data_IF_277278915706
#
_entry.id   IF_277278915706
#
_cell.length_a   1.000
_cell.length_b   1.000
_cell.length_c   1.000
_cell.angle_alpha   90.00
_cell.angle_beta   90.00
_cell.angle_gamma   90.00
#
_symmetry.space_group_name_H-M   'P 1'
#
loop_
_entity.id
_entity.type
_entity.pdbx_description
1 polymer ?
#
# COMPACT_ATOMS: atom_id res chain seq x y z
N UNK A 1 -12.92 -84.09 9.16
CA UNK A 1 -13.35 -83.27 8.19
C UNK A 1 -12.85 -81.93 8.63
N UNK A 2 -12.04 -81.03 7.54
CA UNK A 2 -11.17 -79.68 8.44
C UNK A 2 -11.27 -78.71 7.49
N UNK A 3 -12.36 -77.65 8.37
CA UNK A 3 -12.62 -76.33 8.42
C UNK A 3 -12.26 -74.86 9.41
N UNK A 4 -10.89 -75.01 9.59
CA UNK A 4 -10.58 -73.40 8.95
C UNK A 4 -11.62 -72.55 8.59
N UNK A 5 -11.63 -71.53 9.26
CA UNK A 5 -11.71 -70.23 9.19
C UNK A 5 -11.28 -68.93 10.59
N UNK A 6 -9.80 -69.04 10.66
CA UNK A 6 -9.11 -67.85 11.02
C UNK A 6 -9.86 -66.34 11.65
N UNK A 7 -9.16 -66.80 13.27
CA UNK A 7 -8.99 -65.48 14.02
C UNK A 7 -8.48 -64.19 13.18
N UNK A 8 -9.12 -63.44 13.53
CA UNK A 8 -9.22 -62.13 13.35
C UNK A 8 -10.54 -60.94 14.06
N UNK A 9 -9.69 -61.43 15.45
CA UNK A 9 -9.99 -60.13 16.26
C UNK A 9 -9.53 -58.56 16.11
N UNK A 10 -9.88 -58.43 15.21
CA UNK A 10 -9.67 -56.88 15.41
C UNK A 10 -10.09 -55.65 16.51
N UNK A 11 -8.96 -56.20 17.27
CA UNK A 11 -8.89 -55.21 18.91
C UNK A 11 -7.98 -54.03 18.37
N UNK A 12 -8.30 -53.71 17.58
CA UNK A 12 -7.24 -52.51 17.09
C UNK A 12 -7.42 -51.18 16.12
N UNK A 13 -8.49 -50.52 16.11
CA UNK A 13 -8.68 -49.72 16.03
C UNK A 13 -10.04 -48.50 16.85
N UNK A 14 -10.03 -48.50 18.15
CA UNK A 14 -10.74 -47.36 18.76
C UNK A 14 -9.92 -46.38 19.47
N UNK A 15 -8.57 -46.97 19.68
CA UNK A 15 -7.68 -45.97 20.72
C UNK A 15 -6.91 -45.23 19.59
N UNK A 16 -7.22 -45.04 18.66
CA UNK A 16 -6.12 -43.52 17.58
C UNK A 16 -7.45 -42.28 17.97
N UNK A 17 -8.42 -42.23 17.38
CA UNK A 17 -9.46 -41.10 17.59
C UNK A 17 -9.19 -40.42 18.82
N UNK A 18 -8.44 -40.63 19.94
CA UNK A 18 -8.40 -40.17 20.94
C UNK A 18 -6.98 -38.90 21.13
N UNK A 19 -6.18 -38.47 20.28
CA UNK A 19 -5.28 -37.67 20.51
C UNK A 19 -4.64 -37.09 18.90
N UNK A 20 -5.55 -36.55 18.16
CA UNK A 20 -5.18 -35.82 17.14
C UNK A 20 -5.83 -34.14 17.94
N UNK A 21 -4.61 -33.73 18.55
CA UNK A 21 -3.93 -32.69 18.98
C UNK A 21 -4.92 -31.46 18.42
N UNK A 22 -5.38 -30.81 20.11
CA UNK A 22 -4.64 -29.84 20.80
C UNK A 22 -4.18 -28.96 19.76
N UNK A 23 -4.59 -27.58 19.58
CA UNK A 23 -3.70 -26.65 19.57
C UNK A 23 -2.94 -26.38 18.47
N UNK A 24 -3.44 -26.40 17.05
CA UNK A 24 -2.74 -25.97 16.44
C UNK A 24 -3.91 -25.26 15.36
N UNK A 25 -4.99 -24.16 15.71
CA UNK A 25 -5.69 -23.30 15.19
C UNK A 25 -5.41 -21.89 16.02
N UNK A 26 -4.25 -21.78 16.72
CA UNK A 26 -4.09 -20.91 17.30
C UNK A 26 -4.93 -19.80 16.34
N UNK A 27 -5.73 -18.98 16.18
CA UNK A 27 -6.02 -17.60 15.80
C UNK A 27 -4.67 -17.16 15.10
N UNK A 28 -4.52 -17.33 14.11
CA UNK A 28 -3.14 -16.32 13.20
C UNK A 28 -4.05 -15.12 13.40
N UNK A 29 -4.47 -14.38 14.41
CA UNK A 29 -4.70 -13.09 14.10
C UNK A 29 -3.53 -11.95 13.60
N UNK A 30 -3.41 -12.50 11.89
CA UNK A 30 -2.18 -11.10 11.34
C UNK A 30 -2.72 -9.68 11.63
N UNK A 31 -1.99 -9.64 13.15
CA UNK A 31 -1.35 -8.46 13.56
C UNK A 31 -0.29 -7.42 13.30
N UNK A 32 0.05 -7.34 11.74
CA UNK A 32 1.18 -7.51 11.23
C UNK A 32 1.78 -6.82 10.02
N UNK A 33 0.42 -6.30 9.49
CA UNK A 33 0.68 -5.50 8.04
C UNK A 33 -0.06 -4.13 8.31
N UNK A 34 -1.34 -4.22 8.88
CA UNK A 34 -2.20 -2.84 9.20
C UNK A 34 -1.48 -1.35 9.72
N UNK A 35 -0.33 -1.57 10.96
CA UNK A 35 -0.18 -0.24 11.02
C UNK A 35 1.33 0.18 10.42
N UNK A 36 1.93 -0.45 9.96
CA UNK A 36 3.43 -0.18 9.43
C UNK A 36 2.93 -0.37 7.76
N UNK A 37 2.11 -0.69 6.93
CA UNK A 37 2.01 -0.53 5.81
C UNK A 37 0.79 0.91 5.87
N UNK A 38 -0.02 1.20 6.25
CA UNK A 38 -0.87 2.48 6.72
C UNK A 38 -0.12 3.52 6.54
N UNK A 39 1.08 3.32 7.75
CA UNK A 39 1.73 4.69 8.04
C UNK A 39 2.93 5.29 6.48
N UNK A 40 3.46 3.56 5.72
CA UNK A 40 4.02 3.81 4.74
C UNK A 40 3.32 4.23 3.42
N UNK A 41 1.89 3.86 3.58
CA UNK A 41 0.93 4.76 2.50
C UNK A 41 0.22 6.15 3.20
N UNK A 42 0.67 6.39 4.00
CA UNK A 42 0.50 7.96 4.68
C UNK A 42 1.51 8.77 4.13
N UNK A 43 3.05 8.11 4.55
CA UNK A 43 4.50 8.62 3.64
C UNK A 43 4.57 8.68 2.24
N UNK A 44 3.98 7.80 1.88
CA UNK A 44 4.11 7.57 0.52
C UNK A 44 3.01 8.79 -0.41
N UNK A 45 1.83 8.97 0.09
CA UNK A 45 0.84 10.22 -0.16
C UNK A 45 1.67 11.50 0.43
N UNK A 46 2.24 11.51 1.47
CA UNK A 46 2.70 13.26 1.93
C UNK A 46 4.05 12.82 0.77
N UNK A 47 4.81 12.10 0.53
CA UNK A 47 6.13 12.46 -0.46
C UNK A 47 5.87 12.86 -1.94
N UNK A 48 4.58 12.25 -2.35
CA UNK A 48 3.87 12.63 -3.74
C UNK A 48 3.37 13.85 -3.56
N UNK A 49 2.43 14.36 -2.68
CA UNK A 49 2.26 15.85 -2.03
C UNK A 49 3.04 17.25 -1.83
N UNK A 50 4.57 15.95 -1.41
CA UNK A 50 5.30 17.41 -0.83
C UNK A 50 6.33 17.62 -2.69
N UNK A 51 6.33 16.60 -3.44
CA UNK A 51 6.86 16.62 -4.80
C UNK A 51 6.07 17.77 -5.36
N UNK A 52 3.91 17.92 -5.56
CA UNK A 52 3.70 18.58 -6.06
C UNK A 52 4.12 20.20 -5.86
N UNK A 53 3.94 20.20 -4.48
CA UNK A 53 4.41 21.69 -3.36
C UNK A 53 5.44 22.23 -4.26
N UNK A 54 6.59 21.19 -4.22
CA UNK A 54 8.04 21.70 -4.12
C UNK A 54 7.78 22.29 -5.93
N UNK A 55 7.47 21.33 -6.66
CA UNK A 55 7.02 21.83 -8.39
C UNK A 55 6.51 23.19 -8.64
N UNK A 56 5.31 23.68 -7.37
CA UNK A 56 4.41 24.39 -7.94
C UNK A 56 5.28 25.74 -7.20
N UNK A 57 6.18 25.90 -6.54
CA UNK A 57 6.55 26.69 -5.72
C UNK A 57 7.98 27.12 -6.68
N UNK A 58 8.33 25.81 -7.20
CA UNK A 58 9.75 26.39 -7.57
C UNK A 58 9.26 26.77 -9.20
N UNK A 59 8.42 26.40 -10.13
CA UNK A 59 8.07 26.91 -10.91
C UNK A 59 7.29 28.50 -10.24
N UNK A 60 6.34 28.78 -9.34
CA UNK A 60 6.24 30.15 -8.86
C UNK A 60 7.23 31.32 -8.81
N UNK A 61 7.89 30.45 -8.43
CA UNK A 61 9.50 31.61 -8.04
C UNK A 61 9.94 31.54 -9.37
N UNK A 62 10.42 30.82 -10.35
CA UNK A 62 10.79 31.15 -11.72
C UNK A 62 9.62 32.12 -12.14
N UNK A 63 8.57 31.82 -11.98
CA UNK A 63 7.89 32.60 -13.11
C UNK A 63 7.94 34.15 -12.26
N UNK A 64 7.70 34.46 -11.09
CA UNK A 64 7.95 35.86 -10.52
C UNK A 64 9.15 36.22 -10.76
N UNK A 65 10.04 35.47 -10.74
CA UNK A 65 11.52 36.12 -11.03
C UNK A 65 12.14 36.78 -12.67
N UNK A 66 10.78 35.98 -13.64
CA UNK A 66 10.80 36.95 -14.67
C UNK A 66 10.06 38.28 -14.11
N UNK A 67 10.85 39.26 -15.02
CA UNK A 67 10.16 41.06 -14.95
C UNK A 67 8.57 41.00 -16.07
N UNK A 68 8.23 41.62 -16.13
CA UNK A 68 6.77 42.09 -16.30
C UNK A 68 7.28 41.70 -18.26
N UNK A 69 8.32 42.25 -18.83
CA UNK A 69 8.67 42.36 -19.91
C UNK A 69 8.58 40.92 -21.03
N UNK A 70 9.39 39.92 -20.12
CA UNK A 70 10.09 38.78 -20.18
C UNK A 70 8.90 38.30 -20.45
N UNK A 71 7.90 38.23 -19.47
CA UNK A 71 6.51 37.59 -19.16
C UNK A 71 5.33 38.08 -20.60
N UNK A 72 5.64 39.39 -20.63
CA UNK A 72 4.99 39.61 -21.85
C UNK A 72 5.66 39.15 -23.32
N UNK A 73 6.70 38.86 -23.41
CA UNK A 73 7.50 38.45 -24.79
C UNK A 73 7.48 37.12 -24.66
N UNK A 74 6.55 35.78 -23.96
CA UNK A 74 6.38 34.86 -23.69
C UNK A 74 4.72 34.75 -23.45
N UNK A 75 3.93 36.03 -23.87
CA UNK A 75 2.57 36.30 -23.84
C UNK A 75 1.78 35.72 -22.99
N UNK A 76 2.70 35.86 -21.24
CA UNK A 76 1.79 35.61 -20.13
C UNK A 76 1.69 36.90 -19.33
N UNK A 77 0.62 36.56 -18.89
CA UNK A 77 0.12 38.09 -17.35
C UNK A 77 0.35 37.83 -16.41
N UNK A 78 0.93 38.34 -15.33
CA UNK A 78 0.93 38.18 -13.96
C UNK A 78 0.32 37.19 -13.22
N UNK A 79 -0.96 37.33 -13.36
CA UNK A 79 -2.56 36.76 -13.19
C UNK A 79 -2.01 35.25 -13.47
N UNK A 80 -2.03 34.75 -14.54
CA UNK A 80 -1.89 33.67 -15.15
C UNK A 80 -0.79 32.96 -13.99
N UNK A 81 0.49 33.53 -14.17
CA UNK A 81 1.62 32.86 -13.10
C UNK A 81 1.15 31.43 -12.20
N UNK A 82 0.04 32.32 -11.72
CA UNK A 82 -0.27 31.31 -10.13
C UNK A 82 -1.05 30.13 -11.17
N UNK A 83 -1.84 29.78 -12.06
CA UNK A 83 -2.71 29.22 -13.00
C UNK A 83 -1.78 27.88 -13.35
N UNK A 84 -0.74 28.73 -14.06
CA UNK A 84 0.37 28.02 -15.07
C UNK A 84 1.18 27.31 -13.87
N UNK A 85 1.76 27.37 -12.85
CA UNK A 85 2.43 26.94 -11.50
C UNK A 85 1.67 25.66 -10.82
N UNK A 86 -0.13 26.22 -10.98
CA UNK A 86 -0.58 24.75 -10.28
C UNK A 86 -0.80 23.81 -11.71
N UNK A 87 -1.18 24.24 -12.74
CA UNK A 87 -1.23 23.47 -13.61
C UNK A 87 -0.25 22.17 -13.98
N UNK A 88 1.21 23.06 -13.75
CA UNK A 88 2.56 22.25 -13.86
C UNK A 88 2.43 21.31 -12.71
N UNK A 89 1.84 21.43 -11.09
CA UNK A 89 1.97 20.83 -10.22
C UNK A 89 0.94 19.50 -9.83
N UNK A 90 -0.35 20.11 -10.61
CA UNK A 90 -1.18 19.01 -10.35
C UNK A 90 -2.00 18.48 -11.40
N UNK A 91 -1.74 19.09 -12.77
CA UNK A 91 -2.26 18.05 -14.16
C UNK A 91 -1.20 17.30 -15.09
N UNK A 92 0.02 16.80 -14.36
CA UNK A 92 0.60 15.96 -15.00
C UNK A 92 0.42 14.43 -14.66
#
# INVERSE_FOLDING_TARGET
>A
MQSQHFHHFDLNNDANDAHRLTNKMAYATDHSTHGRSAFAGIVAAFRERSARRRLYKDTLRELNSLSSRELSDLGLHRSMIRRIAYQAAYSA
#
